data_IF_252697412801
#
_entry.id   IF_252697412801
#
_cell.length_a   1.000
_cell.length_b   1.000
_cell.length_c   1.000
_cell.angle_alpha   90.00
_cell.angle_beta   90.00
_cell.angle_gamma   90.00
#
_symmetry.space_group_name_H-M   'P 1'
#
loop_
_entity.id
_entity.type
_entity.pdbx_description
1 polymer ?
#
# COMPACT_ATOMS: atom_id res chain seq x y z
N UNK A 1 15.57 49.63 -4.84
CA UNK A 1 15.45 48.40 -5.93
C UNK A 1 16.64 47.53 -5.79
N UNK A 2 16.23 46.11 -5.36
CA UNK A 2 16.76 44.83 -5.21
C UNK A 2 17.36 44.17 -6.50
N UNK A 3 18.16 44.24 -6.77
CA UNK A 3 19.32 43.83 -8.21
C UNK A 3 18.47 42.70 -8.32
N UNK A 4 17.98 42.09 -9.68
CA UNK A 4 18.05 40.98 -10.09
C UNK A 4 18.56 39.50 -9.89
N UNK A 5 19.87 39.82 -9.45
CA UNK A 5 20.49 38.64 -8.57
C UNK A 5 20.22 38.52 -7.07
N UNK A 6 19.85 39.22 -6.01
CA UNK A 6 18.88 38.88 -5.19
C UNK A 6 17.68 38.47 -5.17
N UNK A 7 17.09 38.53 -6.33
CA UNK A 7 16.01 37.28 -6.13
C UNK A 7 15.96 36.23 -7.00
N UNK A 8 17.30 35.92 -7.89
CA UNK A 8 17.49 35.04 -7.88
C UNK A 8 18.21 33.65 -6.60
N UNK A 9 18.46 34.83 -6.27
CA UNK A 9 19.31 33.84 -4.87
C UNK A 9 18.28 33.60 -3.86
N UNK A 10 16.75 33.66 -3.82
CA UNK A 10 15.70 33.48 -3.06
C UNK A 10 15.00 32.71 -3.45
N UNK A 11 15.23 32.19 -4.96
CA UNK A 11 14.57 31.11 -5.73
C UNK A 11 15.11 29.95 -5.41
N UNK A 12 16.35 29.77 -4.81
CA UNK A 12 17.16 28.61 -5.05
C UNK A 12 17.18 27.84 -3.69
N UNK A 13 16.52 28.32 -2.23
CA UNK A 13 16.34 27.39 -1.31
C UNK A 13 15.67 26.41 -1.18
N UNK A 14 14.81 25.97 -2.25
CA UNK A 14 13.75 24.79 -1.93
C UNK A 14 14.63 23.78 -2.65
N UNK A 15 15.81 23.56 -2.71
CA UNK A 15 16.75 21.85 -3.48
C UNK A 15 16.71 20.88 -2.56
N UNK A 16 15.53 20.45 -1.89
CA UNK A 16 16.16 19.54 -1.17
C UNK A 16 17.13 18.22 -1.64
N UNK A 17 18.06 17.77 -1.03
CA UNK A 17 18.89 16.91 -1.35
C UNK A 17 18.36 16.05 -1.68
N UNK A 18 19.34 15.75 -2.56
CA UNK A 18 18.82 14.14 -3.79
C UNK A 18 19.83 13.26 -2.87
N UNK A 19 18.90 12.61 -2.28
CA UNK A 19 19.44 11.94 -1.09
C UNK A 19 19.12 9.99 -1.36
N UNK A 20 17.97 9.96 -2.18
CA UNK A 20 17.25 8.48 -1.86
C UNK A 20 18.20 7.42 -3.37
N UNK A 21 18.41 6.88 -3.21
CA UNK A 21 18.94 5.45 -4.10
C UNK A 21 17.50 4.88 -4.64
N UNK A 22 18.24 4.21 -5.65
CA UNK A 22 17.16 2.97 -6.09
C UNK A 22 16.55 2.02 -5.06
N UNK A 23 17.30 1.54 -3.94
CA UNK A 23 16.73 0.97 -2.97
C UNK A 23 15.82 1.69 -2.09
N UNK A 24 15.96 2.86 -2.28
CA UNK A 24 15.23 3.67 -1.09
C UNK A 24 14.22 3.80 -1.86
N UNK A 25 13.65 4.44 -3.18
CA UNK A 25 12.49 4.07 -3.60
C UNK A 25 11.87 2.57 -3.51
N UNK A 26 12.79 1.65 -3.57
CA UNK A 26 12.37 0.46 -3.68
C UNK A 26 11.57 -0.21 -2.28
N UNK A 27 12.29 0.18 -1.14
CA UNK A 27 11.51 0.00 0.21
C UNK A 27 10.84 0.88 0.48
N UNK A 28 10.96 2.06 0.19
CA UNK A 28 9.55 3.13 -0.05
C UNK A 28 8.71 2.60 -0.27
N UNK A 29 8.55 1.76 -1.61
CA UNK A 29 7.22 1.41 -2.15
C UNK A 29 6.54 0.69 -1.61
N UNK A 30 7.58 -0.58 -1.11
CA UNK A 30 6.84 -1.83 -0.63
C UNK A 30 6.04 -1.49 0.83
N UNK A 31 6.83 -0.98 1.76
CA UNK A 31 6.25 -0.19 2.75
C UNK A 31 4.85 0.88 2.45
N UNK A 32 5.24 1.21 1.69
CA UNK A 32 3.99 2.37 1.18
C UNK A 32 2.66 1.39 0.80
N UNK A 33 2.87 0.58 0.10
CA UNK A 33 2.18 -0.47 -0.63
C UNK A 33 1.44 -1.67 0.26
N UNK A 34 2.57 -2.64 0.43
CA UNK A 34 2.07 -3.43 1.55
C UNK A 34 1.36 -3.99 3.15
N UNK A 35 1.09 -4.34 3.07
CA UNK A 35 -0.34 -4.11 4.30
C UNK A 35 -1.14 -5.88 4.18
N UNK A 36 -0.97 -6.01 5.53
CA UNK A 36 -1.23 -7.25 6.13
C UNK A 36 -2.78 -7.65 5.90
N UNK A 37 -3.50 -6.74 5.85
CA UNK A 37 -4.97 -6.55 5.38
C UNK A 37 -5.17 -6.65 3.94
N UNK A 38 -4.82 -6.61 3.40
CA UNK A 38 -4.54 -7.33 2.20
C UNK A 38 -4.28 -8.59 1.74
N UNK A 39 -3.52 -9.29 2.95
CA UNK A 39 -3.35 -11.00 2.37
C UNK A 39 -4.62 -11.49 2.87
N UNK A 40 -5.06 -10.87 3.99
CA UNK A 40 -5.85 -11.60 5.13
C UNK A 40 -7.47 -11.30 4.11
N UNK A 41 -7.43 -10.12 3.47
CA UNK A 41 -8.47 -9.90 2.72
C UNK A 41 -8.30 -11.24 0.94
N UNK A 42 -7.13 -10.98 0.84
CA UNK A 42 -6.82 -12.16 -0.46
C UNK A 42 -7.32 -13.28 0.00
N UNK A 43 -6.86 -13.96 1.48
CA UNK A 43 -7.14 -15.27 1.81
C UNK A 43 -8.49 -15.70 2.04
N UNK A 44 -9.46 -14.65 2.06
CA UNK A 44 -10.82 -15.09 2.38
C UNK A 44 -11.39 -15.57 0.72
N UNK A 45 -11.08 -15.15 -0.52
CA UNK A 45 -11.12 -16.09 -1.06
C UNK A 45 -11.25 -17.19 -1.48
N UNK A 46 -10.15 -17.64 -0.81
CA UNK A 46 -9.67 -19.54 -0.97
C UNK A 46 -8.58 -19.66 -1.85
N UNK A 47 -8.57 -20.57 -2.31
CA UNK A 47 -7.97 -20.86 -3.86
C UNK A 47 -7.59 -19.92 -5.16
N UNK A 48 -8.86 -19.18 -5.43
CA UNK A 48 -9.29 -18.45 -6.43
C UNK A 48 -8.06 -16.97 -6.30
N UNK A 49 -7.91 -16.39 -4.65
CA UNK A 49 -7.08 -15.78 -4.68
C UNK A 49 -6.05 -15.79 -5.42
N UNK A 50 -5.06 -16.77 -5.56
CA UNK A 50 -3.80 -16.82 -6.13
C UNK A 50 -4.01 -16.21 -8.00
N UNK A 51 -5.06 -17.01 -8.47
CA UNK A 51 -5.54 -16.42 -10.08
C UNK A 51 -6.25 -14.85 -9.72
N UNK A 52 -6.88 -14.06 -8.81
CA UNK A 52 -7.14 -12.35 -8.40
C UNK A 52 -5.76 -11.79 -8.56
N UNK A 53 -5.08 -12.52 -7.44
CA UNK A 53 -3.70 -11.73 -7.30
C UNK A 53 -3.06 -11.27 -8.67
N UNK A 54 -2.86 -12.48 -9.57
CA UNK A 54 -2.18 -12.37 -10.70
C UNK A 54 -2.48 -11.94 -11.89
N UNK A 55 -4.26 -11.72 -12.01
CA UNK A 55 -5.03 -11.01 -12.53
C UNK A 55 -5.13 -9.30 -12.33
N UNK A 56 -4.96 -9.37 -11.04
CA UNK A 56 -4.60 -7.55 -10.79
C UNK A 56 -3.06 -7.51 -10.72
N UNK A 57 -2.30 -8.14 -10.66
CA UNK A 57 -0.40 -7.40 -10.95
C UNK A 57 -0.96 -7.80 -12.40
N UNK A 58 -1.05 -8.33 -13.55
CA UNK A 58 -1.08 -8.45 -15.03
C UNK A 58 -1.86 -7.15 -15.54
N UNK A 59 -3.24 -6.58 -15.41
CA UNK A 59 -4.28 -6.12 -15.96
C UNK A 59 -4.17 -4.78 -15.16
N UNK A 60 -4.11 -4.52 -13.91
CA UNK A 60 -4.18 -3.29 -12.83
C UNK A 60 -2.63 -2.66 -12.90
N UNK A 61 -1.75 -3.56 -11.81
CA UNK A 61 -0.46 -2.98 -11.65
C UNK A 61 0.88 -2.92 -12.68
N UNK A 62 1.14 -3.29 -13.83
CA UNK A 62 1.76 -3.80 -15.12
C UNK A 62 1.10 -2.22 -15.93
N UNK A 63 -0.15 -2.02 -16.67
CA UNK A 63 -0.75 -0.90 -17.20
C UNK A 63 -0.74 0.43 -16.13
N UNK A 64 -0.94 0.55 -14.88
CA UNK A 64 -0.59 1.52 -14.04
C UNK A 64 1.23 1.99 -13.57
N UNK A 65 2.29 1.01 -13.71
CA UNK A 65 3.46 0.91 -13.35
C UNK A 65 3.82 1.49 -14.85
N UNK A 66 3.41 0.77 -16.09
CA UNK A 66 3.74 1.27 -17.56
C UNK A 66 3.50 3.16 -17.48
N UNK A 67 2.29 3.55 -17.29
CA UNK A 67 2.10 5.06 -17.56
C UNK A 67 2.56 5.63 -16.29
N UNK A 68 2.56 5.08 -15.40
CA UNK A 68 3.40 6.03 -14.12
C UNK A 68 4.68 6.46 -14.27
N UNK A 69 5.50 5.43 -14.98
CA UNK A 69 7.03 5.37 -15.38
C UNK A 69 7.39 6.26 -16.29
N UNK A 70 6.24 6.31 -17.51
CA UNK A 70 6.69 7.04 -18.65
C UNK A 70 6.55 8.84 -18.25
N UNK A 71 5.14 8.80 -17.54
CA UNK A 71 4.49 9.75 -17.27
C UNK A 71 6.08 10.93 -16.28
N UNK A 72 6.22 10.28 -15.22
CA UNK A 72 7.68 10.38 -14.93
C UNK A 72 8.75 10.62 -15.09
N UNK A 73 8.89 9.86 -16.26
CA UNK A 73 10.32 10.19 -17.03
C UNK A 73 9.97 11.64 -17.69
N UNK A 74 8.60 11.68 -18.87
CA UNK A 74 8.83 13.15 -19.12
C UNK A 74 8.60 14.31 -18.61
N UNK A 75 7.70 14.12 -17.30
CA UNK A 75 7.13 15.33 -16.72
C UNK A 75 7.74 15.23 -15.23
N UNK A 76 8.95 14.95 -14.90
CA UNK A 76 9.38 14.69 -13.20
C UNK A 76 9.23 16.22 -12.27
N UNK A 77 8.15 16.98 -13.05
CA UNK A 77 7.84 18.24 -11.75
C UNK A 77 7.54 17.55 -10.46
N UNK A 78 7.24 17.96 -9.57
CA UNK A 78 6.63 18.09 -8.39
C UNK A 78 5.10 18.22 -8.79
N UNK A 79 3.81 17.17 -8.03
CA UNK A 79 2.69 17.19 -8.14
C UNK A 79 2.40 16.02 -8.66
N UNK A 80 3.12 14.77 -9.22
CA UNK A 80 2.26 13.95 -9.73
C UNK A 80 1.51 13.66 -10.49
N UNK A 81 0.68 12.28 -10.24
CA UNK A 81 -0.90 12.60 -10.85
C UNK A 81 -1.67 14.47 -11.27
N UNK A 82 -1.61 14.85 -10.08
CA UNK A 82 -2.02 16.12 -10.47
C UNK A 82 -1.58 16.98 -11.20
N UNK A 83 -0.48 16.69 -11.24
CA UNK A 83 0.13 17.83 -12.31
C UNK A 83 0.35 17.49 -13.74
N UNK A 84 0.68 15.98 -13.82
CA UNK A 84 0.02 15.12 -15.35
C UNK A 84 -1.00 15.80 -15.84
N UNK A 85 -2.35 15.49 -14.92
CA UNK A 85 -3.66 16.01 -15.30
C UNK A 85 -3.71 17.14 -15.71
N UNK A 86 -3.34 18.21 -14.95
CA UNK A 86 -3.42 19.38 -15.37
C UNK A 86 -2.75 19.90 -16.68
N UNK A 87 -1.67 19.46 -16.84
CA UNK A 87 -0.77 19.17 -18.19
C UNK A 87 -1.85 18.91 -19.24
N UNK A 88 -2.89 17.55 -19.34
CA UNK A 88 -2.94 17.04 -20.21
C UNK A 88 -4.48 17.47 -20.65
N UNK A 89 -5.70 17.88 -19.31
CA UNK A 89 -6.78 17.64 -19.53
C UNK A 89 -7.34 19.41 -18.77
N UNK A 90 -5.89 20.66 -18.38
CA UNK A 90 -6.07 21.92 -17.88
C UNK A 90 -7.20 21.48 -16.15
N UNK A 91 -7.32 22.77 -15.95
CA UNK A 91 -6.96 22.93 -14.03
C UNK A 91 -8.59 21.98 -13.88
N UNK A 92 -9.61 21.84 -14.32
CA UNK A 92 -11.06 21.55 -13.78
C UNK A 92 -10.40 20.05 -13.84
N UNK A 93 -9.83 19.35 -14.62
CA UNK A 93 -10.18 17.68 -14.61
C UNK A 93 -8.56 17.57 -13.51
N UNK A 94 -7.25 18.41 -13.24
CA UNK A 94 -6.64 18.38 -12.25
C UNK A 94 -7.09 18.42 -10.43
N UNK A 95 -8.34 19.50 -10.82
CA UNK A 95 -9.34 19.33 -9.54
C UNK A 95 -10.02 18.34 -9.08
N UNK A 96 -10.07 17.49 -10.03
CA UNK A 96 -11.29 16.16 -9.98
C UNK A 96 -10.30 15.16 -9.70
N UNK A 97 -8.90 15.35 -10.01
CA UNK A 97 -7.87 14.22 -9.51
C UNK A 97 -7.28 14.49 -8.46
N UNK A 98 -7.23 15.47 -7.89
CA UNK A 98 -7.01 16.14 -6.66
C UNK A 98 -7.66 15.87 -5.30
N UNK A 99 -8.87 16.20 -6.18
CA UNK A 99 -10.20 15.97 -4.97
C UNK A 99 -10.93 14.23 -4.68
N UNK A 100 -10.37 13.55 -5.63
CA UNK A 100 -10.85 12.11 -5.65
C UNK A 100 -9.13 11.53 -4.82
N UNK A 101 -8.00 12.25 -4.75
CA UNK A 101 -7.03 11.37 -4.09
C UNK A 101 -7.41 11.78 -2.54
N UNK A 102 -8.04 12.78 -2.75
CA UNK A 102 -8.39 13.53 -1.70
C UNK A 102 -9.10 13.00 -0.53
N UNK A 103 -10.36 12.55 -1.47
CA UNK A 103 -11.40 11.62 -0.21
C UNK A 103 -11.28 10.25 -0.44
N UNK A 104 -10.09 10.10 -1.06
CA UNK A 104 -9.99 8.08 -0.67
C UNK A 104 -9.31 8.15 0.01
N UNK A 105 -8.29 9.08 0.54
CA UNK A 105 -7.32 9.56 1.79
C UNK A 105 -8.21 9.34 2.84
N UNK A 106 -9.25 9.95 2.81
CA UNK A 106 -10.13 10.39 3.71
C UNK A 106 -11.19 9.11 4.69
N UNK A 107 -11.15 8.25 3.45
CA UNK A 107 -11.81 6.66 4.01
C UNK A 107 -10.57 5.69 4.04
N UNK A 108 -9.66 6.10 3.84
CA UNK A 108 -8.49 5.31 3.54
C UNK A 108 -7.60 5.18 5.12
N UNK A 109 -7.40 5.97 5.40
CA UNK A 109 -6.66 5.99 7.09
C UNK A 109 -7.76 5.62 8.38
N UNK A 110 -9.07 6.03 8.09
CA UNK A 110 -9.49 4.90 9.26
C UNK A 110 -10.37 3.70 9.11
N UNK A 111 -10.41 3.38 7.79
CA UNK A 111 -10.03 2.05 7.70
C UNK A 111 -9.33 1.26 8.16
N UNK A 112 -8.13 1.55 8.13
CA UNK A 112 -6.68 1.11 8.29
C UNK A 112 -6.57 1.10 10.17
N UNK A 113 -6.93 2.26 10.38
CA UNK A 113 -7.01 2.22 11.88
C UNK A 113 -8.29 1.44 12.41
N UNK A 114 -9.29 1.16 11.96
CA UNK A 114 -9.98 0.31 11.99
C UNK A 114 -9.38 -1.69 12.27
N UNK A 115 -9.02 -1.35 11.23
CA UNK A 115 -8.33 -2.90 11.04
C UNK A 115 -7.24 -3.19 12.19
N UNK A 116 -6.69 -2.33 12.72
CA UNK A 116 -5.75 -2.03 13.68
C UNK A 116 -6.10 -2.09 15.09
N UNK A 117 -7.77 -1.52 15.20
CA UNK A 117 -8.13 -1.50 16.15
C UNK A 117 -8.45 -2.92 17.21
N UNK A 118 -9.38 -4.17 15.85
CA UNK A 118 -9.17 -5.05 15.99
C UNK A 118 -8.54 -6.35 15.87
N UNK A 119 -7.06 -6.09 15.30
CA UNK A 119 -6.00 -6.72 15.49
C UNK A 119 -5.07 -6.42 17.11
N UNK A 120 -5.09 -5.06 17.38
CA UNK A 120 -4.60 -4.74 18.45
C UNK A 120 -4.94 -5.52 20.07
N UNK A 121 -6.44 -6.37 19.68
CA UNK A 121 -7.15 -7.34 20.77
C UNK A 121 -6.72 -8.46 21.20
N UNK A 122 -6.14 -8.69 19.63
CA UNK A 122 -5.93 -9.92 19.43
C UNK A 122 -4.64 -10.75 20.60
N UNK A 123 -3.50 -10.25 20.88
CA UNK A 123 -2.87 -10.36 22.28
C UNK A 123 -3.59 -10.32 23.43
N UNK A 124 -4.91 -9.72 23.86
CA UNK A 124 -5.00 -9.64 24.69
C UNK A 124 -6.18 -11.13 24.96
N UNK A 125 -6.26 -11.62 24.25
CA UNK A 125 -7.19 -13.02 24.12
C UNK A 125 -8.45 -12.66 23.59
N UNK A 126 -9.07 -13.87 23.98
CA UNK A 126 -10.64 -14.24 23.12
C UNK A 126 -11.24 -13.88 24.36
N UNK A 127 -11.08 -13.03 25.54
CA UNK A 127 -11.94 -12.43 26.08
C UNK A 127 -12.60 -11.10 26.35
N UNK A 128 -11.22 -10.70 25.13
CA UNK A 128 -11.39 -9.11 24.62
C UNK A 128 -12.14 -8.93 23.53
N UNK A 129 -12.40 -10.13 22.35
CA UNK A 129 -12.80 -10.26 21.04
C UNK A 129 -14.18 -9.58 21.07
N UNK A 130 -14.97 -9.68 21.93
CA UNK A 130 -16.23 -9.19 21.90
C UNK A 130 -16.34 -7.71 21.92
N UNK A 131 -14.88 -6.41 22.16
CA UNK A 131 -14.80 -5.42 22.15
C UNK A 131 -14.54 -4.86 20.48
N UNK A 132 -13.68 -5.76 19.98
CA UNK A 132 -13.56 -5.42 18.22
C UNK A 132 -15.00 -5.07 17.82
N UNK A 133 -16.07 -5.33 18.10
CA UNK A 133 -17.57 -5.32 17.73
C UNK A 133 -18.27 -3.96 18.07
N UNK A 134 -17.12 -3.48 19.15
CA UNK A 134 -17.73 -2.50 20.14
C UNK A 134 -17.67 -1.06 19.51
N UNK A 135 -18.68 -0.14 18.98
CA UNK A 135 -18.92 1.06 18.18
C UNK A 135 -17.82 2.26 18.72
N UNK A 136 -18.46 2.07 20.25
CA UNK A 136 -17.60 3.10 20.73
C UNK A 136 -15.91 2.94 21.11
N UNK A 137 -15.25 1.53 21.04
CA UNK A 137 -14.18 1.38 21.50
C UNK A 137 -13.74 1.89 19.95
N UNK A 138 -14.22 1.02 18.82
CA UNK A 138 -13.58 1.43 17.28
C UNK A 138 -13.59 2.54 17.05
N UNK A 139 -14.32 3.56 17.01
CA UNK A 139 -14.20 5.15 17.33
C UNK A 139 -13.65 5.64 18.09
N UNK A 140 -13.47 5.40 19.11
CA UNK A 140 -12.24 5.99 19.90
C UNK A 140 -11.08 5.35 19.93
N UNK A 141 -10.59 4.19 19.55
CA UNK A 141 -9.52 4.32 18.86
C UNK A 141 -9.22 4.74 17.37
N UNK A 142 -9.67 5.04 16.80
CA UNK A 142 -9.88 6.01 15.59
C UNK A 142 -9.53 7.48 15.68
N UNK A 143 -10.17 7.65 16.17
CA UNK A 143 -9.83 9.17 16.70
C UNK A 143 -8.86 9.43 17.24
N UNK A 144 -8.58 8.97 18.32
CA UNK A 144 -7.56 8.60 19.44
C UNK A 144 -6.04 8.45 18.13
N UNK A 145 -5.93 7.51 17.05
CA UNK A 145 -5.27 7.73 16.24
C UNK A 145 -4.77 8.56 15.59
N UNK A 146 -6.05 9.16 15.05
CA UNK A 146 -5.92 10.26 13.77
C UNK A 146 -5.58 11.36 14.54
N UNK A 147 -5.71 11.90 15.35
CA UNK A 147 -5.34 12.66 16.67
C UNK A 147 -3.73 12.86 16.94
N UNK A 148 -3.30 11.39 17.25
CA UNK A 148 -2.00 11.04 17.65
C UNK A 148 -0.94 11.45 16.32
N UNK A 149 -1.84 10.73 14.94
CA UNK A 149 -0.67 11.05 13.84
C UNK A 149 -0.61 12.51 13.93
N UNK A 150 -1.97 13.53 13.79
CA UNK A 150 -1.67 14.94 13.42
C UNK A 150 -1.06 15.60 14.60
N UNK A 151 -1.00 15.12 15.56
CA UNK A 151 0.33 15.63 16.91
C UNK A 151 2.07 15.53 16.48
N UNK A 152 1.84 14.13 15.55
CA UNK A 152 2.92 13.85 15.46
C UNK A 152 3.56 14.66 14.43
N UNK A 153 2.35 14.72 13.32
CA UNK A 153 2.86 15.54 12.11
C UNK A 153 3.12 17.32 12.59
N UNK A 154 2.43 17.77 13.46
CA UNK A 154 2.98 19.02 14.08
C UNK A 154 4.42 18.99 14.95
N UNK A 155 4.46 18.24 15.47
CA UNK A 155 6.33 18.68 16.32
C UNK A 155 6.77 18.28 15.69
N UNK A 156 6.84 17.63 14.11
CA UNK A 156 7.93 18.08 12.97
C UNK A 156 9.03 16.50 12.99
N UNK A 157 9.48 16.32 11.79
CA UNK A 157 10.32 15.64 10.61
C UNK A 157 10.84 14.56 11.45
N UNK A 158 11.38 15.02 12.70
CA UNK A 158 12.64 13.71 13.05
C UNK A 158 12.05 12.56 13.63
N UNK A 159 10.79 12.57 14.67
CA UNK A 159 9.92 11.79 14.93
C UNK A 159 9.41 10.61 13.51
N UNK A 160 9.14 11.58 12.33
CA UNK A 160 8.51 11.03 11.13
C UNK A 160 9.35 9.43 11.29
N UNK A 161 11.01 10.51 10.53
CA UNK A 161 11.98 8.86 9.78
C UNK A 161 11.63 7.72 10.76
N UNK A 162 11.53 7.85 12.00
CA UNK A 162 11.52 6.75 13.01
C UNK A 162 10.25 5.99 13.21
N UNK A 163 9.01 6.58 13.29
CA UNK A 163 8.12 6.43 12.57
C UNK A 163 8.05 5.19 11.34
N UNK A 164 8.37 5.96 10.02
CA UNK A 164 8.06 5.00 8.97
C UNK A 164 9.25 3.81 8.83
N UNK A 165 10.28 3.71 9.74
CA UNK A 165 11.44 3.11 10.00
C UNK A 165 10.44 1.52 11.02
N UNK A 166 9.81 2.00 12.03
CA UNK A 166 9.04 1.08 12.87
C UNK A 166 7.84 0.71 12.19
N UNK A 167 7.53 2.12 11.44
CA UNK A 167 5.92 0.79 10.34
C UNK A 167 6.73 0.02 9.05
N UNK A 168 7.72 0.38 8.84
CA UNK A 168 8.34 -0.89 8.08
C UNK A 168 8.65 -2.02 8.49
N UNK A 169 9.30 -2.00 10.25
CA UNK A 169 9.19 -3.71 10.77
C UNK A 169 7.99 -3.90 10.90
N UNK A 170 7.30 -3.39 11.16
CA UNK A 170 5.60 -3.38 11.15
C UNK A 170 5.03 -4.41 10.34
N UNK A 171 5.61 -4.12 8.87
CA UNK A 171 4.85 -4.72 8.01
C UNK A 171 6.03 -5.62 7.57
N UNK A 172 7.20 -5.96 7.83
CA UNK A 172 8.06 -7.04 7.32
C UNK A 172 8.54 -7.99 8.39
N UNK A 173 8.40 -7.73 9.89
CA UNK A 173 8.05 -9.01 10.57
C UNK A 173 7.34 -9.22 10.61
N UNK A 174 5.52 -9.13 10.89
CA UNK A 174 4.16 -10.19 10.09
C UNK A 174 4.42 -11.01 8.81
N UNK A 175 5.15 -10.19 7.83
CA UNK A 175 5.21 -10.67 6.88
C UNK A 175 6.11 -11.72 6.45
N UNK A 176 6.92 -11.82 7.19
CA UNK A 176 8.09 -12.82 7.30
C UNK A 176 7.47 -13.96 8.19
N UNK A 177 6.95 -13.62 9.32
CA UNK A 177 6.45 -14.30 9.88
C UNK A 177 5.48 -15.67 9.45
N UNK A 178 4.45 -15.07 8.74
CA UNK A 178 3.40 -15.43 8.17
C UNK A 178 4.05 -16.51 6.75
N UNK A 179 4.75 -16.11 6.13
CA UNK A 179 5.73 -16.80 5.04
C UNK A 179 6.14 -17.93 5.45
N UNK A 180 7.10 -17.83 6.43
CA UNK A 180 8.26 -18.45 7.70
C UNK A 180 6.84 -19.99 8.34
N UNK A 181 5.84 -19.22 8.43
CA UNK A 181 4.82 -20.12 9.11
C UNK A 181 4.04 -21.24 8.30
N UNK A 182 4.01 -20.33 6.78
CA UNK A 182 3.08 -21.00 5.73
C UNK A 182 3.89 -22.14 5.00
N UNK A 183 4.95 -21.89 5.16
CA UNK A 183 6.60 -22.75 4.59
C UNK A 183 6.32 -23.77 5.46
N UNK A 184 7.22 -23.82 6.83
CA UNK A 184 6.71 -24.89 7.56
C UNK A 184 5.72 -26.04 8.13
N UNK A 185 4.00 -25.17 7.71
CA UNK A 185 3.24 -25.82 7.44
C UNK A 185 3.23 -26.88 6.28
N UNK A 186 3.34 -26.22 5.33
CA UNK A 186 3.65 -27.12 3.88
C UNK A 186 4.36 -28.26 4.57
N UNK A 187 5.66 -28.03 4.50
CA UNK A 187 6.77 -29.23 4.86
C UNK A 187 5.87 -30.12 5.97
N UNK A 188 5.61 -30.16 7.13
CA UNK A 188 4.99 -30.64 7.96
C UNK A 188 3.67 -31.24 7.90
N UNK A 189 2.59 -30.54 7.08
CA UNK A 189 1.30 -31.30 7.35
C UNK A 189 0.64 -30.77 6.00
N UNK A 190 1.25 -30.79 5.01
CA UNK A 190 0.47 -30.57 3.80
C UNK A 190 -0.23 -28.80 3.47
N UNK A 191 -0.70 -28.60 2.40
CA UNK A 191 -1.76 -27.29 2.55
C UNK A 191 -3.15 -27.32 2.53
N UNK A 192 -3.43 -26.77 3.91
CA UNK A 192 -5.27 -27.16 4.05
C UNK A 192 -5.87 -26.77 3.77
N UNK A 193 -5.62 -26.06 2.28
CA UNK A 193 -6.29 -25.55 1.13
C UNK A 193 -5.99 -26.33 -0.14
N UNK A 194 -6.89 -26.82 -1.02
CA UNK A 194 -6.50 -27.34 -2.06
C UNK A 194 -6.31 -26.06 -3.13
N UNK A 195 -5.00 -26.47 -3.85
CA UNK A 195 -4.77 -25.67 -4.55
C UNK A 195 -4.58 -25.86 -6.50
N UNK A 196 -6.04 -27.30 -6.50
CA UNK A 196 -6.12 -28.03 -7.83
C UNK A 196 -6.42 -27.08 -8.53
N UNK A 197 -6.63 -27.36 -9.86
CA UNK A 197 -6.91 -26.14 -11.10
C UNK A 197 -8.33 -25.87 -11.08
N UNK A 198 -9.12 -26.75 -10.87
CA UNK A 198 -10.38 -26.88 -10.18
C UNK A 198 -10.79 -25.79 -9.18
N UNK A 199 -9.80 -25.90 -8.63
CA UNK A 199 -10.05 -24.60 -6.89
C UNK A 199 -9.72 -23.37 -7.46
N UNK A 200 -8.95 -23.45 -7.95
CA UNK A 200 -8.87 -22.27 -8.44
C UNK A 200 -9.42 -21.15 -9.60
N UNK A 201 -10.33 -21.84 -10.35
CA UNK A 201 -11.14 -20.55 -10.80
C UNK A 201 -12.60 -20.31 -9.84
N UNK A 202 -12.88 -19.03 -9.78
CA UNK A 202 -14.01 -18.43 -8.87
C UNK A 202 -15.28 -19.13 -9.38
N UNK A 203 -16.24 -20.17 -8.13
CA UNK A 203 -17.42 -20.46 -8.88
C UNK A 203 -18.52 -20.05 -7.96
N UNK A 204 -18.10 -18.88 -7.03
CA UNK A 204 -18.90 -18.50 -6.63
C UNK A 204 -19.75 -16.89 -7.11
N UNK A 205 -20.59 -15.84 -6.43
CA UNK A 205 -20.95 -15.11 -7.33
C UNK A 205 -20.06 -14.08 -8.13
N UNK A 206 -20.52 -14.26 -9.23
CA UNK A 206 -19.38 -13.16 -10.31
C UNK A 206 -19.10 -11.71 -9.50
N UNK A 207 -20.60 -11.14 -8.77
CA UNK A 207 -20.29 -9.96 -8.13
C UNK A 207 -19.38 -9.30 -7.26
N UNK A 208 -19.41 -10.79 -5.91
CA UNK A 208 -18.43 -10.86 -4.98
C UNK A 208 -17.41 -10.80 -5.54
N UNK A 209 -17.16 -11.49 -6.53
CA UNK A 209 -15.50 -11.72 -7.28
C UNK A 209 -15.35 -10.63 -7.64
N UNK A 210 -16.02 -9.74 -8.47
CA UNK A 210 -15.05 -8.65 -8.97
C UNK A 210 -15.11 -7.56 -7.88
N UNK A 211 -16.01 -7.48 -6.63
CA UNK A 211 -15.95 -6.30 -5.35
C UNK A 211 -14.74 -6.74 -4.69
N UNK A 212 -13.89 -8.10 -5.17
CA UNK A 212 -12.79 -8.49 -4.16
C UNK A 212 -11.97 -8.18 -4.85
N UNK A 213 -11.88 -8.57 -6.52
CA UNK A 213 -11.00 -8.07 -7.66
C UNK A 213 -10.62 -6.69 -7.45
N UNK A 214 -11.41 -5.52 -7.07
CA UNK A 214 -11.13 -4.72 -7.28
C UNK A 214 -10.49 -3.99 -6.13
N UNK A 215 -11.10 -4.43 -5.00
CA UNK A 215 -10.08 -4.38 -3.47
C UNK A 215 -8.70 -4.72 -3.94
N UNK A 216 -8.37 -6.07 -4.60
CA UNK A 216 -7.02 -6.53 -4.71
C UNK A 216 -6.28 -5.64 -5.80
N UNK A 217 -6.95 -4.70 -6.68
CA UNK A 217 -6.62 -3.98 -7.62
C UNK A 217 -6.08 -2.77 -6.30
N UNK A 218 -6.88 -2.26 -5.93
CA UNK A 218 -6.66 -1.09 -5.29
C UNK A 218 -5.59 -1.07 -4.19
N UNK A 219 -4.79 -2.56 -3.37
CA UNK A 219 -3.96 -3.42 -2.75
C UNK A 219 -2.90 -2.55 -3.72
N UNK A 220 -3.01 -2.27 -4.78
CA UNK A 220 -1.62 -2.00 -5.99
C UNK A 220 -1.29 -0.54 -6.13
N UNK A 221 -2.82 0.02 -5.56
CA UNK A 221 -2.71 2.02 -5.44
C UNK A 221 -1.46 2.62 -4.67
N UNK A 222 -0.83 3.28 -5.08
CA UNK A 222 0.07 3.89 -4.17
C UNK A 222 1.29 4.37 -4.59
N UNK A 223 1.96 3.50 -5.85
CA UNK A 223 3.35 3.22 -6.31
C UNK A 223 3.29 5.24 -6.82
N UNK A 224 2.54 5.38 -7.51
CA UNK A 224 2.09 6.67 -8.32
C UNK A 224 2.52 7.42 -7.34
N UNK A 225 2.70 7.83 -6.02
CA UNK A 225 2.94 8.70 -4.63
C UNK A 225 4.62 8.98 -5.25
N UNK A 226 5.18 7.62 -5.23
CA UNK A 226 6.54 8.23 -5.19
C UNK A 226 7.18 8.76 -6.79
N UNK A 227 6.50 9.13 -7.11
CA UNK A 227 6.71 10.57 -7.89
C UNK A 227 6.66 11.84 -7.74
N UNK A 228 6.47 11.46 -6.63
CA UNK A 228 5.85 12.89 -5.81
C UNK A 228 7.45 13.48 -5.48
N UNK A 229 8.03 12.30 -4.91
CA UNK A 229 9.50 12.66 -4.01
C UNK A 229 10.41 12.70 -4.68
N UNK A 230 10.34 13.05 -6.39
CA UNK A 230 10.98 12.55 -7.12
C UNK A 230 12.39 13.89 -7.64
N UNK A 231 12.06 14.77 -6.90
CA UNK A 231 13.26 15.72 -6.57
C UNK A 231 14.37 15.46 -5.58
N UNK A 232 13.33 14.80 -4.79
CA UNK A 232 14.66 14.00 -3.48
C UNK A 232 15.59 12.69 -3.97
N UNK A 233 15.19 11.90 -5.53
CA UNK A 233 15.87 10.98 -6.05
C UNK A 233 16.77 11.22 -6.31
N UNK A 234 18.14 10.50 -6.98
CA UNK A 234 19.07 10.94 -7.53
C UNK A 234 18.95 9.64 -9.06
N UNK A 235 18.95 10.70 -10.06
CA UNK A 235 18.87 10.23 -11.62
C UNK A 235 17.31 9.64 -11.41
N UNK A 236 16.35 10.78 -11.07
CA UNK A 236 14.64 10.57 -11.02
C UNK A 236 14.21 10.00 -11.53
N UNK A 237 15.00 9.95 -13.52
CA UNK A 237 14.19 9.56 -14.73
C UNK A 237 14.83 8.17 -14.87
N UNK A 238 15.45 7.35 -14.12
CA UNK A 238 16.01 6.45 -13.93
C UNK A 238 15.55 5.67 -12.87
N UNK A 239 15.89 5.93 -12.30
CA UNK A 239 15.59 5.46 -11.00
C UNK A 239 14.04 5.17 -10.31
N UNK A 240 13.24 5.95 -10.68
CA UNK A 240 11.67 5.93 -10.22
C UNK A 240 11.29 4.98 -10.98
N UNK A 241 11.02 5.14 -12.44
CA UNK A 241 10.71 3.61 -12.63
C UNK A 241 11.34 2.53 -12.83
N UNK A 242 11.70 2.48 -12.30
CA UNK A 242 12.79 1.11 -11.97
C UNK A 242 12.50 0.57 -10.93
N UNK A 243 12.09 1.62 -9.84
CA UNK A 243 12.15 1.00 -8.29
C UNK A 243 10.30 0.95 -8.38
N UNK A 244 9.37 1.32 -9.05
CA UNK A 244 8.04 1.36 -9.10
C UNK A 244 7.66 -0.22 -9.80
N UNK A 245 8.40 -0.81 -10.67
CA UNK A 245 8.74 -2.02 -11.44
C UNK A 245 8.96 -2.85 -10.40
N UNK A 246 10.08 -2.80 -9.98
CA UNK A 246 10.93 -3.81 -8.74
C UNK A 246 10.03 -3.64 -7.80
N UNK A 247 9.74 -2.55 -6.82
CA UNK A 247 8.52 -2.62 -5.84
C UNK A 247 7.79 -3.28 -6.12
N UNK A 248 7.02 -2.96 -7.21
CA UNK A 248 5.20 -3.31 -7.60
C UNK A 248 5.53 -5.29 -7.80
N UNK A 249 6.65 -5.27 -8.72
CA UNK A 249 6.92 -6.91 -8.64
C UNK A 249 7.28 -7.57 -7.17
N UNK A 250 7.90 -7.06 -6.33
CA UNK A 250 7.88 -7.23 -5.07
C UNK A 250 6.82 -7.61 -4.20
N UNK A 251 6.27 -6.27 -4.42
CA UNK A 251 4.52 -6.21 -3.53
C UNK A 251 3.52 -7.34 -3.96
N UNK A 252 3.73 -7.79 -5.52
CA UNK A 252 2.52 -8.58 -6.29
C UNK A 252 3.31 -10.25 -5.51
N UNK A 253 4.70 -10.27 -5.54
CA UNK A 253 5.01 -11.87 -4.94
C UNK A 253 4.95 -11.64 -3.19
N UNK A 254 4.79 -10.99 -2.54
CA UNK A 254 4.85 -10.70 -1.46
C UNK A 254 3.32 -11.04 -0.95
N UNK A 255 2.14 -10.48 -1.59
CA UNK A 255 0.61 -10.12 -1.56
C UNK A 255 0.53 -12.07 -2.08
N UNK A 256 0.82 -12.59 -3.00
CA UNK A 256 0.65 -14.07 -3.67
C UNK A 256 1.07 -14.68 -2.21
N UNK A 257 2.59 -14.74 -1.94
CA UNK A 257 3.14 -15.72 -1.11
C UNK A 257 2.41 -15.42 0.11
N UNK A 258 2.34 -14.70 0.53
CA UNK A 258 1.40 -13.84 2.38
C UNK A 258 0.03 -14.88 1.87
N UNK A 259 -0.33 -14.76 0.98
CA UNK A 259 -2.00 -15.01 0.65
C UNK A 259 -1.86 -16.65 0.98
N UNK A 260 -1.01 -17.53 -0.13
CA UNK A 260 -0.48 -18.61 0.43
C UNK A 260 -0.18 -19.29 1.43
N UNK A 261 0.51 -18.63 1.87
CA UNK A 261 0.71 -19.18 3.21
C UNK A 261 -0.26 -18.85 4.17
N UNK A 262 -0.84 -18.43 4.49
CA UNK A 262 -2.33 -18.24 5.36
C UNK A 262 -2.80 -19.56 4.71
N UNK A 263 -3.20 -19.55 3.41
CA UNK A 263 -4.01 -20.85 2.54
C UNK A 263 -3.49 -22.39 2.96
N UNK A 264 -2.40 -22.57 3.10
CA UNK A 264 -1.58 -23.01 3.37
C UNK A 264 -1.56 -23.70 5.16
N UNK A 265 -1.87 -22.69 5.83
CA UNK A 265 -1.73 -22.53 6.85
C UNK A 265 -2.83 -22.85 7.94
N UNK A 266 -4.33 -22.00 7.10
CA UNK A 266 -5.65 -22.18 7.75
C UNK A 266 -6.51 -22.33 6.56
N UNK A 267 -7.92 -23.47 6.88
CA UNK A 267 -8.41 -23.33 5.29
C UNK A 267 -9.06 -22.44 5.43
N UNK A 268 -9.51 -22.18 4.32
CA UNK A 268 -10.41 -20.61 4.11
C UNK A 268 -12.03 -21.01 4.49
N UNK A 269 -12.05 -22.03 5.10
CA UNK A 269 -13.43 -21.62 5.71
C UNK A 269 -13.85 -21.49 7.09
N UNK A 270 -12.82 -21.73 7.37
CA UNK A 270 -12.42 -21.21 8.93
C UNK A 270 -12.20 -19.72 9.18
N UNK A 271 -11.79 -18.98 7.93
CA UNK A 271 -11.24 -17.71 7.90
C UNK A 271 -12.36 -16.62 8.08
N UNK A 272 -12.95 -15.99 9.37
CA UNK A 272 -13.99 -14.83 9.32
C UNK A 272 -13.82 -13.41 9.26
N UNK A 273 -14.53 -12.62 8.57
CA UNK A 273 -14.12 -10.89 8.26
C UNK A 273 -13.23 -10.25 9.59
#
# INVERSE_FOLDING_TARGET
MKTEDQRAKITDRTDLPRSLNLVDVILMTVVSVVSLRWIARGALAGAPAVLLWLAAALFFFVPLAVATSRLARRHPDQGGLYAWTRRAFGPSHAFLCGWCLWVNNLFYFPSLLLFGAANALAPLGPAYAGLADDRLYAAAFVLVGLWAAVAVNIVGLRLGRWIQNAGSLGVWIPAVLVIGAGAYALVRWGPATSFAPASLIPREDTLATVALWSAMCFAFSGMEITSLVGREVKDAARTIPRGVLIGGALVAALYLAGTIAVLVAVPAGALHE
#
